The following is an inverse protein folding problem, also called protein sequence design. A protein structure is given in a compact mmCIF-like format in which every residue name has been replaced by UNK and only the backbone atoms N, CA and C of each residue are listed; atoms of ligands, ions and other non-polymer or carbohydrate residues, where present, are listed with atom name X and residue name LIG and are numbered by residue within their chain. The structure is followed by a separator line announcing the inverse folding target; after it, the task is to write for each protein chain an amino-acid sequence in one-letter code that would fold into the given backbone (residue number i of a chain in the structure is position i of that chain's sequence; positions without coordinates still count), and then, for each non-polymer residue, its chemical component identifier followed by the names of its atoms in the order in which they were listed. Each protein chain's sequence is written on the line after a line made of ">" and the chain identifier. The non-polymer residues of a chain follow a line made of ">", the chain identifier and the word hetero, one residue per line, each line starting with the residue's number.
data_IF_446844545465
#
_entry.id   IF_446844545465
#
_cell.length_a   1.000
_cell.length_b   1.000
_cell.length_c   1.000
_cell.angle_alpha   90.00
_cell.angle_beta   90.00
_cell.angle_gamma   90.00
#
_symmetry.space_group_name_H-M   'P 1'
#
loop_
_entity.id
_entity.type
_entity.pdbx_description
1 polymer ?
#
# COMPACT_ATOMS: atom_id res chain seq x y z
N UNK A 1 9.25 4.80 -12.38
CA UNK A 1 9.29 4.00 -13.15
C UNK A 1 9.65 2.16 -12.81
N UNK A 2 10.99 2.04 -12.38
CA UNK A 2 11.50 0.99 -11.42
C UNK A 2 10.72 0.10 -10.81
N UNK A 3 9.17 0.32 -10.45
CA UNK A 3 8.20 -0.16 -9.43
C UNK A 3 7.65 -1.21 -10.99
N UNK A 4 7.18 -0.50 -12.03
CA UNK A 4 6.38 -1.04 -12.87
C UNK A 4 6.86 -1.94 -13.64
N UNK A 5 8.78 -1.28 -14.01
CA UNK A 5 9.26 -2.57 -15.38
C UNK A 5 9.68 -3.81 -13.80
N UNK A 6 9.25 -3.73 -12.71
CA UNK A 6 9.53 -5.18 -12.42
C UNK A 6 8.04 -5.73 -11.93
N UNK A 7 7.19 -5.04 -12.21
CA UNK A 7 5.79 -5.44 -11.65
C UNK A 7 5.73 -6.66 -13.32
N UNK A 8 5.61 -5.45 -14.55
CA UNK A 8 6.37 -6.16 -15.62
C UNK A 8 6.82 -7.12 -16.23
N UNK A 9 7.84 -7.83 -15.46
CA UNK A 9 8.74 -8.45 -15.55
C UNK A 9 8.55 -9.74 -14.68
N UNK A 10 7.91 -9.63 -13.89
CA UNK A 10 7.29 -10.46 -12.94
C UNK A 10 5.96 -10.99 -13.59
N UNK A 11 5.19 -10.38 -13.96
CA UNK A 11 4.16 -10.96 -14.98
C UNK A 11 4.46 -11.03 -16.02
N UNK A 12 5.04 -11.06 -16.87
CA UNK A 12 6.24 -11.90 -17.97
C UNK A 12 5.74 -11.05 -18.82
N UNK A 13 4.98 -9.98 -19.01
CA UNK A 13 4.48 -8.24 -20.17
C UNK A 13 5.45 -7.43 -20.57
N UNK A 14 6.03 -7.52 -22.08
CA UNK A 14 6.80 -7.50 -22.58
C UNK A 14 7.18 -5.72 -22.66
N UNK A 15 7.87 -4.83 -22.25
CA UNK A 15 8.21 -3.37 -22.43
C UNK A 15 8.77 -2.86 -23.39
N UNK A 16 8.89 -1.88 -24.39
CA UNK A 16 9.41 -1.23 -25.09
C UNK A 16 10.63 -0.18 -24.11
N UNK A 17 10.59 0.21 -22.75
CA UNK A 17 11.49 0.92 -22.06
C UNK A 17 13.17 -0.02 -22.11
N UNK A 18 13.91 0.87 -22.34
CA UNK A 18 15.21 0.61 -22.35
C UNK A 18 16.00 0.56 -21.26
N UNK A 19 15.37 0.79 -20.76
CA UNK A 19 15.64 -0.08 -18.92
C UNK A 19 15.44 -1.27 -18.92
N UNK A 20 14.11 -2.31 -19.45
CA UNK A 20 13.73 -3.16 -18.89
C UNK A 20 14.62 -4.17 -19.20
N UNK A 21 15.29 -4.45 -19.82
CA UNK A 21 16.66 -5.73 -19.83
C UNK A 21 17.40 -5.63 -18.63
N UNK A 22 17.99 -4.01 -18.42
CA UNK A 22 18.49 -3.90 -16.92
C UNK A 22 17.90 -4.33 -15.65
N UNK A 23 16.75 -3.81 -15.73
CA UNK A 23 15.56 -4.39 -14.48
C UNK A 23 15.39 -6.04 -14.24
N UNK A 24 14.99 -6.39 -15.74
CA UNK A 24 15.36 -8.07 -16.23
C UNK A 24 16.43 -8.86 -15.01
N UNK A 25 17.59 -8.52 -15.81
CA UNK A 25 18.79 -8.82 -15.61
C UNK A 25 18.99 -8.83 -13.69
N UNK A 26 18.63 -7.49 -13.39
CA UNK A 26 19.03 -7.21 -12.10
C UNK A 26 17.58 -8.50 -10.67
N UNK A 27 16.68 -8.20 -11.44
CA UNK A 27 15.39 -9.07 -10.69
C UNK A 27 15.95 -10.83 -10.96
N UNK A 28 16.08 -11.21 -11.87
CA UNK A 28 16.85 -12.89 -11.92
C UNK A 28 18.20 -12.83 -11.18
N UNK A 29 19.34 -12.18 -11.31
CA UNK A 29 20.50 -11.84 -10.50
C UNK A 29 20.35 -11.42 -8.60
N UNK A 30 19.19 -11.32 -8.57
CA UNK A 30 18.84 -10.61 -6.79
C UNK A 30 19.97 -9.09 -6.78
N UNK A 31 19.92 -8.71 -7.78
CA UNK A 31 21.00 -7.66 -7.35
C UNK A 31 20.35 -6.25 -7.40
N UNK A 32 20.37 -5.66 -5.88
CA UNK A 32 19.66 -4.58 -5.53
C UNK A 32 18.24 -4.44 -5.60
N UNK A 33 17.55 -5.72 -5.67
CA UNK A 33 15.90 -6.26 -5.69
C UNK A 33 15.99 -6.90 -4.15
N UNK A 34 14.47 -6.50 -3.74
CA UNK A 34 13.93 -6.86 -2.49
C UNK A 34 12.34 -7.37 -3.06
N UNK A 35 11.69 -8.42 -2.75
CA UNK A 35 10.16 -8.32 -2.46
C UNK A 35 10.02 -7.45 -1.61
N UNK A 36 8.44 -6.74 -1.68
CA UNK A 36 7.73 -6.48 -1.07
C UNK A 36 6.49 -6.50 -1.30
N UNK A 37 5.75 -5.73 -0.15
CA UNK A 37 4.58 -6.14 0.16
C UNK A 37 3.43 -4.65 -0.05
N UNK A 38 4.42 -3.32 -0.53
CA UNK A 38 4.14 -1.89 -0.09
C UNK A 38 3.21 -1.89 -1.11
N UNK A 39 1.91 -1.60 -0.28
CA UNK A 39 0.83 -0.71 -1.43
C UNK A 39 1.29 0.23 -2.21
N UNK A 40 2.09 1.21 -1.12
CA UNK A 40 2.67 2.91 -1.15
C UNK A 40 3.42 2.50 -2.95
N UNK A 41 4.05 1.63 -2.85
CA UNK A 41 4.90 1.15 -4.11
C UNK A 41 4.53 1.05 -5.31
N UNK A 42 2.95 -0.25 -4.40
CA UNK A 42 2.22 -0.41 -5.89
C UNK A 42 1.09 0.86 -6.34
N UNK A 43 1.00 2.11 -5.62
CA UNK A 43 0.34 3.14 -6.23
C UNK A 43 1.27 3.60 -6.77
N UNK A 44 2.28 3.91 -6.74
CA UNK A 44 3.70 4.77 -7.71
C UNK A 44 3.92 3.71 -9.31
N UNK A 45 3.74 2.95 -9.11
CA UNK A 45 3.63 1.66 -10.32
C UNK A 45 2.30 2.03 -10.94
N UNK A 46 1.30 2.25 -10.37
CA UNK A 46 -0.17 2.51 -11.14
C UNK A 46 0.24 3.44 -11.96
N UNK A 47 0.85 4.56 -11.23
CA UNK A 47 1.10 5.98 -11.57
C UNK A 47 1.81 5.79 -13.12
N UNK A 48 2.88 5.12 -12.55
CA UNK A 48 3.75 5.29 -14.01
C UNK A 48 3.32 4.50 -15.04
N UNK A 49 2.36 3.19 -14.89
CA UNK A 49 2.09 2.32 -15.95
C UNK A 49 0.83 3.65 -16.72
N UNK A 50 0.25 4.33 -15.79
CA UNK A 50 -0.75 5.39 -16.30
C UNK A 50 0.09 6.82 -16.94
N UNK A 51 1.39 6.38 -17.15
CA UNK A 51 2.01 8.10 -17.23
C UNK A 51 1.98 9.56 -16.92
N UNK A 52 1.51 9.04 -15.71
CA UNK A 52 1.07 10.40 -15.04
C UNK A 52 2.23 11.06 -14.00
N UNK A 53 3.46 10.23 -13.70
CA UNK A 53 4.69 10.69 -13.63
C UNK A 53 5.79 9.02 -12.95
N UNK A 54 6.82 9.73 -13.64
CA UNK A 54 7.96 8.29 -13.32
C UNK A 54 8.59 8.99 -12.21
N UNK A 55 8.61 10.02 -11.61
CA UNK A 55 9.59 9.78 -10.13
C UNK A 55 8.84 10.65 -9.26
N UNK A 56 8.94 9.94 -8.05
CA UNK A 56 8.60 11.06 -6.85
C UNK A 56 9.37 12.27 -6.53
N UNK A 57 9.23 13.02 -7.02
CA UNK A 57 10.19 14.63 -6.71
C UNK A 57 9.81 15.08 -5.69
N UNK A 58 8.77 14.90 -4.63
CA UNK A 58 8.88 14.57 -3.34
C UNK A 58 7.94 13.59 -2.55
N UNK A 59 7.65 13.26 -1.50
CA UNK A 59 7.05 12.43 -1.28
C UNK A 59 5.39 12.05 -1.46
N UNK A 60 5.26 10.95 -2.30
CA UNK A 60 3.77 10.37 -2.11
C UNK A 60 3.39 11.28 -3.53
N UNK A 61 4.26 11.78 -4.52
CA UNK A 61 3.62 12.37 -5.63
C UNK A 61 3.29 11.61 -6.69
N UNK A 62 3.65 10.66 -6.84
CA UNK A 62 2.94 9.57 -7.87
C UNK A 62 1.54 9.28 -7.60
N UNK A 63 1.52 8.61 -5.88
CA UNK A 63 -0.13 8.41 -5.57
C UNK A 63 -1.14 9.84 -5.49
N UNK A 64 0.08 10.67 -5.18
CA UNK A 64 -1.18 12.03 -5.35
C UNK A 64 -2.04 12.53 -6.99
N UNK A 65 -1.12 12.53 -8.10
CA UNK A 65 -1.46 12.39 -9.26
C UNK A 65 -2.39 11.33 -9.77
N UNK A 66 -2.15 9.96 -8.77
CA UNK A 66 -3.45 8.98 -9.23
C UNK A 66 -4.43 9.19 -8.70
N UNK A 67 -4.40 9.61 -7.15
CA UNK A 67 -5.57 10.22 -6.88
C UNK A 67 -6.55 10.90 -7.58
N UNK A 68 -5.89 12.07 -7.98
CA UNK A 68 -6.41 13.26 -8.86
C UNK A 68 -7.05 12.77 -9.73
N UNK A 69 -7.08 11.93 -10.54
CA UNK A 69 -6.61 11.31 -11.61
C UNK A 69 -8.24 10.53 -11.72
N UNK A 70 -8.60 9.33 -10.22
CA UNK A 70 -9.42 8.81 -9.80
C UNK A 70 -10.41 9.68 -9.34
N UNK A 71 -10.22 10.97 -8.50
CA UNK A 71 -11.16 11.83 -8.45
C UNK A 71 -11.87 12.76 -9.29
N UNK A 72 -10.69 12.85 -10.67
CA UNK A 72 -11.75 13.35 -11.43
C UNK A 72 -12.94 12.32 -12.44
N UNK A 73 -12.37 11.29 -12.43
CA UNK A 73 -13.14 10.42 -12.84
C UNK A 73 -14.60 10.14 -12.08
N UNK A 74 -14.63 9.99 -10.75
CA UNK A 74 -15.71 10.02 -10.00
C UNK A 74 -16.06 11.29 -10.38
N UNK A 75 -16.14 12.64 -10.50
CA UNK A 75 -16.74 13.69 -10.42
C UNK A 75 -17.20 13.62 -11.94
N UNK A 76 -16.69 13.10 -12.92
CA UNK A 76 -17.26 13.13 -14.50
C UNK A 76 -17.74 11.93 -14.55
N UNK A 77 -18.73 10.86 -13.23
CA UNK A 77 -19.42 9.73 -13.72
C UNK A 77 -18.94 8.77 -14.32
N UNK A 78 -17.33 9.12 -15.12
CA UNK A 78 -16.79 8.12 -15.52
C UNK A 78 -17.16 6.71 -15.03
N UNK A 79 -17.44 5.12 -15.78
CA UNK A 79 -17.14 4.13 -15.72
C UNK A 79 -15.82 3.35 -15.62
N UNK A 80 -15.70 2.90 -14.25
CA UNK A 80 -14.00 2.76 -13.46
C UNK A 80 -13.82 1.20 -14.08
N UNK A 81 -12.60 1.09 -14.72
CA UNK A 81 -11.37 0.50 -15.57
C UNK A 81 -12.31 -1.06 -14.49
N UNK A 82 -12.68 -2.46 -14.64
CA UNK A 82 -12.58 -3.01 -13.69
C UNK A 82 -11.26 -3.62 -13.73
N UNK A 83 -10.85 -3.75 -12.53
CA UNK A 83 -9.32 -4.40 -12.09
C UNK A 83 -9.43 -5.12 -10.94
N UNK A 84 -8.88 -6.28 -11.01
CA UNK A 84 -8.90 -7.00 -9.79
C UNK A 84 -6.99 -7.81 -9.52
N UNK A 85 -7.17 -8.48 -7.96
CA UNK A 85 -6.08 -9.08 -8.10
C UNK A 85 -6.27 -10.64 -7.93
N UNK A 86 -5.21 -11.23 -8.13
CA UNK A 86 -5.48 -12.77 -8.08
C UNK A 86 -5.42 -12.88 -6.31
N UNK A 87 -6.44 -13.88 -5.88
CA UNK A 87 -6.08 -13.77 -4.43
C UNK A 87 -5.64 -15.15 -4.08
N UNK A 88 -4.15 -15.80 -3.67
CA UNK A 88 -3.51 -16.69 -3.07
C UNK A 88 -3.48 -17.31 -1.93
N UNK A 89 -3.66 -18.38 -1.63
CA UNK A 89 -3.59 -18.65 -0.54
C UNK A 89 -2.25 -19.73 -0.55
N UNK A 90 -1.26 -19.50 0.39
CA UNK A 90 -0.03 -19.70 0.54
C UNK A 90 0.34 -20.51 1.78
N UNK A 91 0.71 -21.64 2.05
CA UNK A 91 0.64 -22.19 3.66
C UNK A 91 2.27 -21.88 3.83
N UNK A 92 2.56 -21.80 4.82
CA UNK A 92 4.07 -21.32 5.35
C UNK A 92 4.12 -22.31 6.78
N UNK A 93 5.27 -22.21 7.11
CA UNK A 93 5.24 -22.66 8.77
C UNK A 93 4.90 -22.23 9.55
N UNK A 94 4.27 -20.62 9.33
CA UNK A 94 3.68 -19.80 10.30
C UNK A 94 2.06 -20.15 10.28
N UNK A 95 1.36 -20.85 9.61
CA UNK A 95 0.34 -20.62 9.32
C UNK A 95 0.09 -20.35 7.58
N UNK A 96 -1.46 -20.47 7.48
CA UNK A 96 -1.71 -19.57 5.56
C UNK A 96 -1.47 -18.45 5.55
N UNK A 97 -1.42 -17.63 4.56
CA UNK A 97 -0.87 -16.27 4.33
C UNK A 97 -1.78 -16.32 3.10
N UNK A 98 -2.48 -15.14 2.89
CA UNK A 98 -3.62 -15.05 1.82
C UNK A 98 -2.86 -13.51 0.76
N UNK A 99 -2.04 -13.81 -0.29
CA UNK A 99 -1.54 -13.04 -1.30
C UNK A 99 -2.53 -12.56 -1.92
N UNK A 100 -2.71 -11.05 -2.49
CA UNK A 100 -3.34 -10.43 -3.49
C UNK A 100 -1.94 -9.83 -4.64
N UNK A 101 -1.82 -10.55 -6.10
CA UNK A 101 -0.91 -10.60 -6.38
C UNK A 101 -2.02 -9.63 -8.11
N UNK A 102 -1.10 -8.31 -7.99
CA UNK A 102 -1.34 -7.07 -8.80
C UNK A 102 -1.02 -7.52 -10.56
N UNK A 103 -0.71 -9.12 -11.15
CA UNK A 103 -0.26 -9.56 -12.27
C UNK A 103 -1.21 -9.05 -13.21
N UNK A 104 -2.79 -9.50 -12.74
CA UNK A 104 -3.61 -8.97 -13.58
C UNK A 104 -4.14 -7.38 -14.09
N UNK A 105 -3.72 -6.84 -13.41
CA UNK A 105 -3.98 -5.44 -13.46
C UNK A 105 -3.65 -4.87 -14.58
N UNK A 106 -1.67 -5.09 -14.98
CA UNK A 106 -0.80 -4.58 -15.99
C UNK A 106 -1.45 -4.70 -17.23
N UNK A 107 -2.47 -5.56 -17.57
CA UNK A 107 -2.97 -5.83 -18.68
C UNK A 107 -3.29 -4.86 -19.43
N UNK A 108 -4.81 -4.29 -18.24
CA UNK A 108 -6.11 -3.41 -18.42
C UNK A 108 -5.26 -1.91 -18.40
N UNK A 109 -4.92 -1.91 -17.63
CA UNK A 109 -4.16 -0.58 -16.85
C UNK A 109 -3.70 0.06 -18.20
N UNK A 110 -2.59 -0.84 -18.56
CA UNK A 110 -1.82 -0.12 -20.01
C UNK A 110 -2.93 -0.09 -21.53
N UNK A 111 -3.52 1.00 -21.71
CA UNK A 111 -4.14 1.42 -22.80
C UNK A 111 -5.47 2.02 -22.39
N UNK A 112 -5.74 2.11 -21.44
CA UNK A 112 -6.77 2.58 -20.61
C UNK A 112 -7.21 4.15 -20.91
N UNK A 113 -8.62 4.51 -20.67
CA UNK A 113 -8.94 6.22 -20.00
C UNK A 113 -8.30 5.88 -18.32
N UNK A 114 -7.17 7.31 -18.47
CA UNK A 114 -6.40 6.94 -17.46
C UNK A 114 -7.04 7.21 -15.75
N UNK A 115 -8.02 8.48 -15.97
CA UNK A 115 -9.05 9.15 -15.01
C UNK A 115 -9.84 7.33 -14.43
N UNK A 116 -10.72 6.76 -15.61
CA UNK A 116 -11.04 5.29 -15.39
C UNK A 116 -10.20 4.38 -15.01
N UNK A 117 -8.86 4.19 -15.42
CA UNK A 117 -8.23 3.10 -14.58
C UNK A 117 -7.63 3.56 -13.12
N UNK A 118 -7.38 4.75 -12.97
CA UNK A 118 -7.26 5.51 -11.74
C UNK A 118 -8.21 5.21 -10.17
N UNK A 119 -9.04 5.40 -11.29
CA UNK A 119 -10.93 5.00 -9.92
C UNK A 119 -10.41 3.36 -9.80
N UNK A 120 -10.69 2.46 -10.93
CA UNK A 120 -10.69 1.66 -11.03
C UNK A 120 -9.61 0.61 -9.92
N UNK A 121 -8.30 1.19 -10.07
CA UNK A 121 -7.38 0.67 -9.08
C UNK A 121 -7.66 1.33 -7.64
N UNK A 122 -8.50 1.93 -7.46
CA UNK A 122 -8.77 2.66 -6.31
C UNK A 122 -9.97 1.75 -5.82
N UNK A 123 -10.61 1.25 -6.17
CA UNK A 123 -11.54 0.19 -6.31
C UNK A 123 -11.53 -1.07 -6.01
N UNK A 124 -10.25 -1.36 -7.02
CA UNK A 124 -9.56 -2.64 -6.62
C UNK A 124 -8.90 -3.11 -5.38
N UNK A 125 -8.43 -1.86 -4.60
CA UNK A 125 -7.52 -1.69 -3.42
C UNK A 125 -8.71 -1.79 -2.59
N UNK A 126 -9.83 -1.15 -2.35
CA UNK A 126 -11.07 -0.73 -1.39
C UNK A 126 -11.14 -2.60 -1.13
N UNK A 127 -11.66 -3.05 -2.30
CA UNK A 127 -12.03 -4.71 -2.12
C UNK A 127 -11.24 -5.37 -1.51
N UNK A 128 -9.86 -5.36 -1.56
CA UNK A 128 -9.09 -6.33 -0.93
C UNK A 128 -9.20 -5.74 0.51
N UNK A 129 -9.34 -4.45 0.88
CA UNK A 129 -9.49 -4.35 2.47
C UNK A 129 -10.62 -4.99 2.69
N UNK A 130 -11.77 -4.83 2.34
CA UNK A 130 -12.76 -5.61 1.96
C UNK A 130 -12.83 -7.07 2.97
N UNK A 131 -12.15 -7.61 1.30
CA UNK A 131 -12.05 -9.03 1.52
C UNK A 131 -11.25 -9.67 2.95
N UNK A 132 -10.18 -8.93 3.14
CA UNK A 132 -9.73 -9.32 4.14
C UNK A 132 -10.05 -9.66 5.25
N UNK A 133 -11.23 -8.17 5.76
CA UNK A 133 -12.01 -8.02 6.99
C UNK A 133 -12.94 -9.17 6.97
N UNK A 134 -13.68 -9.58 5.81
CA UNK A 134 -14.48 -10.53 5.76
C UNK A 134 -13.66 -11.85 6.39
N UNK A 135 -12.55 -12.50 5.43
CA UNK A 135 -12.17 -13.31 5.86
C UNK A 135 -11.31 -13.82 7.55
N UNK A 136 -11.15 -12.23 8.13
CA UNK A 136 -10.54 -13.02 9.53
C UNK A 136 -11.78 -12.82 10.35
N UNK A 137 -13.32 -12.11 9.87
CA UNK A 137 -13.96 -12.63 10.86
C UNK A 137 -13.98 -10.98 11.85
N UNK A 138 -13.25 -10.25 11.62
CA UNK A 138 -13.33 -9.24 12.55
C UNK A 138 -14.20 -8.04 12.69
N UNK A 139 -14.77 -7.81 13.77
CA UNK A 139 -16.10 -6.73 13.64
C UNK A 139 -15.43 -5.55 13.83
N UNK A 140 -14.02 -5.28 14.16
CA UNK A 140 -13.74 -3.92 14.39
C UNK A 140 -12.26 -4.05 13.34
N UNK A 141 -12.07 -2.69 12.45
CA UNK A 141 -11.00 -2.52 11.13
C UNK A 141 -10.26 -1.54 11.94
N UNK A 142 -8.97 -0.88 11.94
CA UNK A 142 -8.52 0.28 12.33
C UNK A 142 -7.34 0.32 10.93
N UNK A 143 -7.86 1.97 10.21
CA UNK A 143 -7.42 2.27 9.29
C UNK A 143 -6.54 3.03 9.46
N UNK A 144 -4.79 2.71 8.91
CA UNK A 144 -3.54 3.79 9.41
C UNK A 144 -2.91 3.19 8.52
N UNK A 145 -1.16 4.30 8.64
CA UNK A 145 -0.45 4.52 7.58
C UNK A 145 -0.59 5.50 6.28
N UNK A 146 0.58 5.63 6.14
CA UNK A 146 0.74 6.40 4.76
C UNK A 146 -0.31 6.22 3.74
N UNK A 147 -0.40 5.26 3.26
CA UNK A 147 -1.83 5.08 2.53
C UNK A 147 -3.12 5.99 2.32
N UNK A 148 -3.75 5.71 3.81
CA UNK A 148 -4.78 6.28 3.87
C UNK A 148 -4.66 8.18 4.36
N UNK A 149 -3.53 8.66 3.77
CA UNK A 149 -3.56 10.09 3.54
C UNK A 149 -4.67 10.31 2.54
N UNK A 150 -4.61 9.12 1.39
CA UNK A 150 -5.28 9.44 0.17
C UNK A 150 -6.85 9.13 0.65
N UNK A 151 -7.60 10.21 0.40
CA UNK A 151 -9.24 10.51 1.14
C UNK A 151 -10.25 9.71 0.10
N UNK A 152 -9.91 9.39 -0.71
CA UNK A 152 -10.93 8.81 -1.87
C UNK A 152 -10.41 6.88 -2.13
N UNK A 153 -9.23 6.26 -0.99
CA UNK A 153 -9.05 5.43 -0.83
C UNK A 153 -9.71 5.08 0.90
N UNK A 154 -9.36 6.08 1.55
CA UNK A 154 -9.89 6.23 3.56
C UNK A 154 -11.75 5.93 3.39
N UNK A 155 -11.98 6.59 2.48
CA UNK A 155 -13.87 7.16 2.58
C UNK A 155 -14.39 5.60 1.61
N UNK A 156 -13.73 5.17 0.75
CA UNK A 156 -14.24 4.20 0.01
C UNK A 156 -13.96 2.88 1.08
N UNK A 157 -12.68 2.53 1.72
CA UNK A 157 -12.93 1.43 2.84
C UNK A 157 -13.41 1.50 3.94
N UNK A 158 -13.93 2.95 4.09
CA UNK A 158 -14.91 2.93 5.60
C UNK A 158 -16.67 2.56 4.71
N UNK A 159 -16.65 3.42 3.86
CA UNK A 159 -17.83 2.51 3.08
C UNK A 159 -17.98 1.30 3.03
N UNK A 160 -17.58 0.34 2.27
CA UNK A 160 -17.39 -0.75 2.01
C UNK A 160 -17.10 -1.60 3.52
N UNK A 161 -16.26 -1.11 4.20
CA UNK A 161 -16.29 -1.93 5.97
C UNK A 161 -17.83 -1.80 6.44
N UNK A 162 -18.49 -0.99 6.40
CA UNK A 162 -19.62 0.01 7.39
C UNK A 162 -20.58 -0.81 6.59
N UNK A 163 -20.77 -0.78 5.13
CA UNK A 163 -21.87 -1.88 4.23
C UNK A 163 -21.68 -3.21 4.72
N UNK A 164 -20.70 -3.97 5.07
CA UNK A 164 -20.23 -5.05 5.54
C UNK A 164 -20.72 -5.77 6.93
N UNK A 165 -21.01 -4.41 7.71
CA UNK A 165 -21.13 -4.33 8.97
C UNK A 165 -19.96 -4.28 10.06
N UNK A 166 -19.06 -4.22 9.30
CA UNK A 166 -17.77 -3.80 10.44
C UNK A 166 -17.69 -2.08 10.98
N UNK A 167 -17.17 -2.15 12.12
CA UNK A 167 -16.63 -1.01 12.77
C UNK A 167 -15.52 -0.42 12.44
N UNK A 168 -15.74 0.73 11.43
CA UNK A 168 -14.28 1.22 10.55
C UNK A 168 -13.85 2.22 11.41
N UNK A 169 -12.85 2.10 12.11
CA UNK A 169 -11.71 3.56 12.74
C UNK A 169 -10.98 3.71 11.96
N UNK A 170 -10.15 5.27 11.90
CA UNK A 170 -9.09 5.50 11.33
C UNK A 170 -8.55 6.88 12.06
N UNK A 171 -7.53 7.49 12.18
CA UNK A 171 -6.79 8.76 12.10
C UNK A 171 -7.55 10.03 12.01
N UNK A 172 -8.11 10.80 12.96
CA UNK A 172 -8.81 11.64 12.74
C UNK A 172 -7.95 13.00 13.34
N UNK A 173 -7.66 13.32 14.50
CA UNK A 173 -6.79 14.04 15.11
C UNK A 173 -5.28 14.25 15.07
N UNK A 174 -4.91 13.08 14.27
CA UNK A 174 -3.13 12.91 13.95
C UNK A 174 -2.68 12.33 12.89
N UNK A 175 -1.80 12.78 11.54
CA UNK A 175 -1.50 12.18 10.76
C UNK A 175 -1.28 10.34 11.01
N UNK A 176 -2.42 10.13 9.66
CA UNK A 176 -2.06 8.33 9.69
C UNK A 176 -0.57 7.45 9.59
N UNK A 177 0.25 8.51 9.08
CA UNK A 177 1.76 8.19 8.27
C UNK A 177 2.41 9.00 9.62
N UNK A 178 3.61 8.46 9.08
CA UNK A 178 4.85 9.00 9.42
C UNK A 178 4.91 9.90 10.81
N UNK A 179 3.63 11.25 10.33
CA UNK A 179 3.85 12.52 10.87
C UNK A 179 3.33 11.85 11.97
N UNK A 180 1.77 10.45 12.42
CA UNK A 180 1.65 10.54 13.88
C UNK A 180 3.23 9.86 14.74
N UNK A 181 3.95 9.46 14.05
CA UNK A 181 4.67 8.20 14.61
C UNK A 181 5.62 8.88 16.38
N UNK A 182 5.53 10.21 16.28
CA UNK A 182 6.49 10.23 17.29
C UNK A 182 5.41 10.95 18.83
N UNK A 183 4.30 11.14 17.98
CA UNK A 183 3.16 10.79 19.26
C UNK A 183 2.74 9.07 20.08
N UNK A 184 2.51 8.58 18.81
CA UNK A 184 2.41 7.00 19.36
C UNK A 184 3.49 6.88 20.14
N UNK A 185 4.75 6.42 19.81
CA UNK A 185 6.35 6.59 20.31
C UNK A 185 5.50 7.02 21.37
N UNK A 186 5.60 8.13 21.97
CA UNK A 186 5.03 9.07 23.57
C UNK A 186 4.33 8.82 24.46
N UNK A 187 3.42 8.27 23.11
CA UNK A 187 1.79 7.99 24.12
C UNK A 187 2.40 5.79 24.57
N UNK A 188 3.18 5.32 23.66
CA UNK A 188 3.16 3.81 24.34
C UNK A 188 4.15 4.02 25.41
N UNK A 189 5.23 4.85 25.37
CA UNK A 189 6.66 5.29 26.14
C UNK A 189 5.31 5.52 27.58
N UNK A 190 5.08 6.73 28.04
CA UNK A 190 3.92 7.14 28.97
C UNK A 190 3.21 5.49 29.46
N UNK A 191 2.32 4.90 28.72
CA UNK A 191 1.67 3.74 29.15
C UNK A 191 2.58 2.79 29.47
N UNK A 192 3.58 2.43 28.94
CA UNK A 192 4.41 1.11 29.71
C UNK A 192 5.60 1.90 29.71
N UNK A 193 5.63 2.87 30.64
CA UNK A 193 7.02 2.98 31.74
C UNK A 193 7.11 2.29 32.93
N UNK A 194 5.75 2.19 33.46
CA UNK A 194 5.83 1.22 34.78
C UNK A 194 6.49 0.13 34.47
N UNK A 195 6.30 -0.63 33.21
CA UNK A 195 6.36 -2.47 33.15
C UNK A 195 7.94 -2.21 33.12
N UNK A 196 8.90 -1.23 32.24
CA UNK A 196 9.84 -1.02 31.82
C UNK A 196 11.05 -0.47 32.95
N UNK A 197 10.76 -0.22 34.08
CA UNK A 197 11.59 0.38 34.94
C UNK A 197 12.53 -0.98 35.62
N UNK A 198 12.76 -2.11 34.90
CA UNK A 198 13.77 -2.89 35.17
C UNK A 198 14.62 -3.53 34.30
N UNK A 199 14.35 -2.54 33.04
CA UNK A 199 15.36 -2.69 31.69
C UNK A 199 16.42 -1.27 31.62
N UNK A 200 16.14 -0.45 32.00
CA UNK A 200 16.66 0.83 32.28
C UNK A 200 17.53 0.93 33.17
N UNK A 201 17.26 -0.15 34.55
CA UNK A 201 18.10 -0.02 35.29
C UNK A 201 19.52 -1.23 34.99
N UNK A 202 19.28 -1.61 34.39
CA UNK A 202 20.14 -2.86 33.65
C UNK A 202 21.36 -2.40 32.89
N UNK A 203 21.15 -1.19 32.11
CA UNK A 203 21.94 -0.76 31.15
C UNK A 203 22.99 0.17 32.26
N UNK A 204 22.40 1.15 33.01
CA UNK A 204 23.12 2.45 33.61
C UNK A 204 23.96 1.63 34.96
N UNK A 205 24.27 0.52 35.09
CA UNK A 205 25.01 -0.44 36.04
C UNK A 205 26.33 -0.52 34.93
N UNK A 206 26.54 -0.38 33.89
CA UNK A 206 27.59 -0.54 32.64
C UNK A 206 28.60 0.43 32.83
N UNK A 207 28.33 1.66 33.28
CA UNK A 207 29.70 2.81 33.27
C UNK A 207 30.01 2.96 34.62
N UNK A 208 30.16 2.21 35.12
CA UNK A 208 31.17 2.10 36.71
C UNK A 208 32.51 1.49 36.53
N UNK A 209 33.33 2.00 36.44
CA UNK A 209 34.91 2.18 36.57
C UNK A 209 35.76 1.54 35.46
N UNK A 210 36.13 2.38 34.65
CA UNK A 210 37.92 2.20 34.49
C UNK A 210 38.38 4.15 34.44
#
# INVERSE_FOLDING_TARGET
>A
WKSILCHLVHSGIPSDDKRAAVVKAAVAGGLNTVKSSSMGRLFDAVSAALGLADYNTYQGRCAMLLENQAALAKRERKIPTELFFNEEVVETENGSVTFFDPAPLWEKVMGEDKAAAALGFHEAVIRIVERMAEKTGVKTVILSGGCFVNRLLLEGCVEALKGKGHAAYWNQALPPGDGGLAFGQAWYGMNTANERKSYVCSISGACGNH
#
